data_IF_372678290199
#
_entry.id   IF_372678290199
#
_cell.length_a   1.000
_cell.length_b   1.000
_cell.length_c   1.000
_cell.angle_alpha   90.00
_cell.angle_beta   90.00
_cell.angle_gamma   90.00
#
_symmetry.space_group_name_H-M   'P 1'
#
loop_
_entity.id
_entity.type
_entity.pdbx_description
1 polymer ?
#
# COMPACT_ATOMS: atom_id res chain seq x y z
N UNK A 1 -12.37 -8.15 -4.21
CA UNK A 1 -12.28 -9.51 -4.30
C UNK A 1 -10.96 -10.20 -4.95
N UNK A 2 -10.30 -9.22 -6.05
CA UNK A 2 -9.39 -9.12 -6.39
C UNK A 2 -8.02 -9.01 -5.12
N UNK A 3 -7.89 -7.94 -4.97
CA UNK A 3 -6.91 -7.89 -3.61
C UNK A 3 -7.24 -8.71 -2.37
N UNK A 4 -8.44 -9.22 -1.82
CA UNK A 4 -8.44 -10.10 -0.71
C UNK A 4 -8.16 -11.64 -1.31
N UNK A 5 -8.14 -11.95 -2.35
CA UNK A 5 -7.63 -13.17 -2.41
C UNK A 5 -6.36 -13.58 -3.60
N UNK A 6 -6.46 -12.72 -4.61
CA UNK A 6 -5.08 -13.65 -5.64
C UNK A 6 -3.61 -12.88 -4.74
N UNK A 7 -3.51 -12.07 -3.45
CA UNK A 7 -2.04 -11.77 -3.28
C UNK A 7 -1.56 -13.25 -2.59
N UNK A 8 -2.46 -13.80 -2.09
CA UNK A 8 -2.37 -15.44 -1.01
C UNK A 8 -2.35 -16.04 -2.08
N UNK A 9 -2.47 -16.29 -2.97
CA UNK A 9 -3.25 -17.92 -4.29
C UNK A 9 -1.97 -17.59 -4.82
N UNK A 10 -1.58 -16.29 -5.40
CA UNK A 10 -0.20 -16.09 -6.16
C UNK A 10 0.98 -16.03 -5.58
N UNK A 11 0.74 -15.62 -4.35
CA UNK A 11 2.17 -16.33 -2.97
C UNK A 11 2.56 -17.66 -3.52
N UNK A 12 1.18 -18.39 -3.20
CA UNK A 12 1.78 -19.98 -3.27
C UNK A 12 2.14 -20.17 -4.58
N UNK A 13 1.47 -19.69 -5.28
CA UNK A 13 2.48 -20.30 -6.68
C UNK A 13 3.69 -19.93 -7.03
N UNK A 14 3.87 -18.60 -6.82
CA UNK A 14 5.16 -18.35 -6.51
C UNK A 14 6.19 -19.25 -5.87
N UNK A 15 5.81 -19.51 -4.39
CA UNK A 15 6.60 -20.29 -3.40
C UNK A 15 6.60 -21.60 -3.72
N UNK A 16 5.66 -22.05 -5.06
CA UNK A 16 6.10 -24.06 -4.95
C UNK A 16 6.27 -24.42 -6.59
N UNK A 17 5.80 -23.06 -7.61
CA UNK A 17 5.64 -24.11 -9.00
C UNK A 17 6.69 -22.96 -10.02
N UNK A 18 6.04 -21.65 -9.74
CA UNK A 18 6.80 -20.57 -10.21
C UNK A 18 8.19 -19.29 -10.17
N UNK A 19 8.97 -18.73 -10.49
CA UNK A 19 9.67 -18.36 -10.20
C UNK A 19 9.14 -16.57 -9.82
N UNK A 20 9.07 -16.24 -8.65
CA UNK A 20 8.47 -14.81 -8.75
C UNK A 20 8.55 -13.81 -9.65
N UNK A 21 9.93 -13.88 -10.29
CA UNK A 21 10.03 -12.60 -11.17
C UNK A 21 8.94 -12.85 -12.82
N UNK A 22 9.35 -14.07 -13.04
CA UNK A 22 8.72 -14.54 -14.16
C UNK A 22 6.73 -14.69 -14.03
N UNK A 23 6.69 -15.17 -12.90
CA UNK A 23 5.23 -14.69 -12.65
C UNK A 23 4.83 -13.42 -12.48
N UNK A 24 5.50 -12.52 -11.59
CA UNK A 24 5.38 -10.86 -11.80
C UNK A 24 5.07 -10.48 -13.40
N UNK A 25 5.97 -11.08 -14.31
CA UNK A 25 6.05 -10.44 -15.58
C UNK A 25 4.72 -10.79 -16.26
N UNK A 26 4.38 -12.02 -16.73
CA UNK A 26 2.99 -12.83 -16.82
C UNK A 26 1.69 -12.47 -16.40
N UNK A 27 1.55 -11.89 -15.38
CA UNK A 27 0.79 -10.58 -14.84
C UNK A 27 0.43 -9.51 -15.17
N UNK A 28 1.64 -8.66 -15.21
CA UNK A 28 1.74 -7.40 -15.84
C UNK A 28 1.33 -7.31 -17.53
N UNK A 29 1.53 -8.58 -17.85
CA UNK A 29 1.53 -8.53 -19.40
C UNK A 29 -0.12 -8.88 -19.24
N UNK A 30 -1.17 -9.66 -18.57
CA UNK A 30 -1.77 -9.97 -18.46
C UNK A 30 -3.02 -8.47 -18.15
N UNK A 31 -2.24 -7.93 -17.16
CA UNK A 31 -3.00 -6.08 -16.38
C UNK A 31 -2.85 -5.76 -18.21
N UNK A 32 -1.44 -5.87 -19.25
CA UNK A 32 -1.47 -4.81 -20.08
C UNK A 32 -2.31 -4.74 -20.89
N UNK A 33 -2.67 -6.13 -21.27
CA UNK A 33 -3.78 -6.72 -21.90
C UNK A 33 -5.23 -5.94 -22.15
N UNK A 34 -5.63 -6.39 -21.06
CA UNK A 34 -6.51 -6.28 -20.09
C UNK A 34 -6.92 -4.38 -20.49
N UNK A 35 -5.82 -4.19 -19.69
CA UNK A 35 -6.01 -2.32 -19.46
C UNK A 35 -6.04 -2.07 -21.32
N UNK A 36 -5.67 -2.60 -22.34
CA UNK A 36 -5.80 -1.97 -23.27
C UNK A 36 -7.22 -2.27 -24.03
N UNK A 37 -7.42 -3.58 -23.82
CA UNK A 37 -8.84 -3.80 -24.34
C UNK A 37 -9.81 -2.75 -23.79
N UNK A 38 -9.91 -2.83 -22.54
CA UNK A 38 -11.18 -1.52 -21.39
C UNK A 38 -11.12 0.00 -22.13
N UNK A 39 -9.48 -0.26 -22.64
CA UNK A 39 -9.27 1.58 -23.59
C UNK A 39 -10.40 2.00 -24.34
N UNK A 40 -10.97 0.47 -25.14
CA UNK A 40 -11.59 0.73 -26.51
C UNK A 40 -13.13 0.11 -26.20
N UNK A 41 -13.36 -0.47 -25.05
CA UNK A 41 -14.52 -0.71 -24.83
C UNK A 41 -15.40 0.06 -24.86
N UNK A 42 -16.70 0.35 -25.24
CA UNK A 42 -17.70 1.05 -24.75
C UNK A 42 -19.12 0.69 -23.60
N UNK A 43 -19.80 -0.86 -23.76
CA UNK A 43 -20.35 -1.22 -22.82
C UNK A 43 -19.53 -1.44 -21.47
N UNK A 44 -20.42 -0.88 -20.47
CA UNK A 44 -20.14 -0.44 -19.30
C UNK A 44 -19.52 -2.35 -18.79
N UNK A 45 -20.56 -3.39 -18.75
CA UNK A 45 -20.60 -4.64 -18.18
C UNK A 45 -18.59 -5.36 -18.56
N UNK A 46 -18.53 -5.31 -20.10
CA UNK A 46 -17.48 -5.53 -20.60
C UNK A 46 -16.10 -4.75 -19.65
N UNK A 47 -16.57 -3.58 -19.64
CA UNK A 47 -15.58 -2.65 -19.06
C UNK A 47 -14.89 -3.34 -17.99
N UNK A 48 -16.38 -3.37 -17.34
CA UNK A 48 -16.02 -4.16 -15.70
C UNK A 48 -15.10 -5.01 -15.40
N UNK A 49 -15.59 -5.96 -16.66
CA UNK A 49 -15.21 -7.57 -16.79
C UNK A 49 -13.02 -7.15 -16.93
N UNK A 50 -12.86 -6.19 -18.16
CA UNK A 50 -12.09 -6.30 -18.27
C UNK A 50 -10.75 -5.48 -16.85
N UNK A 51 -11.23 -4.30 -16.30
CA UNK A 51 -11.07 -3.74 -15.10
C UNK A 51 -10.88 -4.92 -13.96
N UNK A 52 -11.95 -6.10 -13.78
CA UNK A 52 -12.06 -7.00 -13.03
C UNK A 52 -10.43 -7.98 -13.23
N UNK A 53 -10.42 -8.05 -14.84
CA UNK A 53 -8.57 -8.97 -14.76
C UNK A 53 -7.70 -8.43 -14.82
N UNK A 54 -8.09 -7.25 -14.96
CA UNK A 54 -6.85 -6.16 -14.79
C UNK A 54 -6.20 -6.57 -13.11
N UNK A 55 -6.92 -6.01 -12.14
CA UNK A 55 -7.31 -5.77 -10.88
C UNK A 55 -6.82 -7.54 -10.25
N UNK A 56 -7.31 -8.75 -10.89
CA UNK A 56 -7.05 -9.57 -10.53
C UNK A 56 -5.23 -10.23 -10.76
N UNK A 57 -4.86 -9.83 -11.61
CA UNK A 57 -3.16 -9.61 -12.22
C UNK A 57 -2.55 -8.94 -11.53
N UNK A 58 -2.71 -7.52 -11.25
CA UNK A 58 -2.26 -6.29 -10.57
C UNK A 58 -1.93 -6.78 -8.93
N UNK A 59 -3.29 -7.10 -8.32
CA UNK A 59 -2.77 -6.88 -7.05
C UNK A 59 -1.89 -7.85 -6.56
N UNK A 60 -1.84 -9.39 -6.88
CA UNK A 60 -0.71 -9.79 -6.80
C UNK A 60 0.40 -9.39 -6.62
N UNK A 61 0.96 -8.69 -8.15
CA UNK A 61 2.38 -7.82 -8.11
C UNK A 61 3.02 -7.08 -7.17
N UNK A 62 1.98 -6.30 -6.15
CA UNK A 62 2.51 -5.68 -5.50
C UNK A 62 3.33 -6.28 -4.17
N UNK A 63 2.38 -7.78 -4.06
CA UNK A 63 3.32 -8.55 -2.80
C UNK A 63 4.82 -9.44 -3.71
N UNK A 64 4.29 -9.83 -4.84
CA UNK A 64 5.71 -10.23 -5.58
C UNK A 64 6.73 -9.08 -5.22
N UNK A 65 6.42 -8.24 -5.62
CA UNK A 65 7.50 -6.55 -5.33
C UNK A 65 8.52 -7.37 -4.17
N UNK A 66 7.83 -7.35 -3.58
CA UNK A 66 8.89 -7.31 -2.32
C UNK A 66 9.52 -8.64 -2.40
N UNK A 67 9.11 -9.46 -2.22
CA UNK A 67 9.48 -11.15 -3.04
C UNK A 67 10.82 -11.13 -3.78
N UNK A 68 10.73 -10.45 -4.96
CA UNK A 68 11.90 -10.22 -5.85
C UNK A 68 12.76 -9.21 -5.45
N UNK A 69 12.31 -8.34 -4.61
CA UNK A 69 13.15 -7.18 -4.28
C UNK A 69 14.24 -7.75 -3.03
N UNK A 70 13.23 -8.08 -2.58
CA UNK A 70 14.03 -8.78 -0.90
C UNK A 70 15.15 -9.89 -1.31
N UNK A 71 14.99 -10.80 -2.25
CA UNK A 71 15.51 -11.71 -2.83
C UNK A 71 17.01 -11.55 -3.23
N UNK A 72 16.63 -10.36 -4.23
CA UNK A 72 17.51 -9.50 -5.01
C UNK A 72 18.95 -8.67 -3.93
N UNK A 73 18.49 -7.92 -3.13
CA UNK A 73 19.20 -7.73 -1.98
C UNK A 73 19.95 -8.49 -1.58
N UNK A 74 19.12 -9.56 -0.97
CA UNK A 74 19.75 -10.78 -0.26
C UNK A 74 21.23 -11.44 -1.41
N UNK A 75 20.83 -11.73 -2.31
CA UNK A 75 21.62 -12.21 -3.22
C UNK A 75 22.64 -11.34 -3.44
N UNK A 76 23.05 -10.40 -3.48
CA UNK A 76 23.93 -9.19 -3.53
C UNK A 76 24.58 -9.34 -2.43
N UNK A 77 23.57 -9.85 -0.95
CA UNK A 77 25.15 -9.71 0.22
C UNK A 77 24.62 -8.39 0.89
N UNK A 78 23.35 -7.59 0.55
CA UNK A 78 23.17 -6.35 1.24
C UNK A 78 22.32 -6.26 2.20
N UNK A 79 21.76 -5.35 2.73
CA UNK A 79 20.66 -5.06 4.33
C UNK A 79 19.65 -4.31 4.06
N UNK A 80 18.92 -5.17 4.13
CA UNK A 80 17.24 -5.22 3.52
C UNK A 80 16.64 -3.59 4.14
N UNK A 81 16.87 -3.73 5.53
CA UNK A 81 16.70 -2.18 6.29
C UNK A 81 17.16 -1.07 5.35
N UNK A 82 18.87 -1.14 5.32
CA UNK A 82 19.02 -0.16 4.60
C UNK A 82 19.13 -0.12 3.21
N UNK A 83 19.24 -0.80 2.47
CA UNK A 83 19.10 -1.49 1.10
C UNK A 83 17.78 -0.72 0.00
N UNK A 84 16.67 -1.72 0.64
CA UNK A 84 15.68 -1.75 0.16
C UNK A 84 14.80 -0.13 0.07
N UNK A 85 14.79 0.60 1.32
CA UNK A 85 13.85 2.17 0.60
C UNK A 85 14.63 3.28 -0.27
N UNK A 86 16.37 3.24 -0.58
CA UNK A 86 16.35 3.49 -1.83
C UNK A 86 15.62 3.18 -3.18
N UNK A 87 15.37 1.47 -3.27
CA UNK A 87 15.49 1.41 -4.32
C UNK A 87 13.07 1.32 -4.77
N UNK A 88 12.76 1.09 -3.11
CA UNK A 88 11.48 1.38 -3.32
C UNK A 88 11.05 2.80 -3.91
N UNK A 89 11.60 4.02 -3.14
CA UNK A 89 11.63 5.11 -3.52
C UNK A 89 10.99 5.32 -5.64
N UNK A 90 11.85 4.63 -6.47
CA UNK A 90 11.54 4.50 -7.67
C UNK A 90 10.24 4.60 -8.08
N UNK A 91 9.79 3.70 -7.15
CA UNK A 91 7.99 3.60 -7.44
C UNK A 91 7.50 4.78 -7.10
N UNK A 92 7.75 5.49 -5.79
CA UNK A 92 6.97 6.68 -6.25
C UNK A 92 7.32 7.90 -6.75
N UNK A 93 8.67 7.49 -6.96
CA UNK A 93 9.19 9.13 -8.85
C UNK A 93 8.44 8.38 -9.69
N UNK A 94 8.35 7.04 -9.97
CA UNK A 94 7.41 6.48 -11.60
C UNK A 94 6.21 7.35 -10.95
N UNK A 95 5.31 7.46 -9.50
CA UNK A 95 4.33 7.00 -9.93
C UNK A 95 4.08 8.87 -10.08
N UNK A 96 5.02 9.70 -9.46
CA UNK A 96 4.60 11.33 -9.96
C UNK A 96 4.76 11.29 -11.25
N UNK A 97 5.91 10.58 -12.02
CA UNK A 97 6.41 11.05 -13.33
C UNK A 97 5.11 10.51 -14.16
N UNK A 98 4.00 9.85 -13.99
CA UNK A 98 3.01 9.14 -14.63
C UNK A 98 2.20 10.33 -14.31
N UNK A 99 1.66 10.33 -13.46
CA UNK A 99 0.77 11.75 -12.75
C UNK A 99 1.12 13.31 -13.78
N UNK A 100 2.52 13.41 -13.69
CA UNK A 100 2.59 14.73 -14.62
C UNK A 100 2.33 14.55 -16.19
N UNK A 101 2.83 13.03 -16.65
CA UNK A 101 2.98 12.99 -18.29
C UNK A 101 1.35 12.67 -18.49
N UNK A 102 0.23 11.98 -17.82
CA UNK A 102 -0.88 11.88 -17.64
C UNK A 102 -1.62 12.78 -17.51
N UNK A 103 -1.60 14.29 -16.82
CA UNK A 103 -1.81 15.40 -16.88
C UNK A 103 -1.42 16.32 -17.91
N UNK A 104 0.03 16.46 -18.17
CA UNK A 104 0.60 17.26 -19.31
C UNK A 104 -0.39 16.74 -20.84
N UNK A 105 -0.38 15.58 -21.21
CA UNK A 105 -1.23 15.26 -21.90
C UNK A 105 -2.46 15.24 -22.51
N UNK A 106 -3.03 15.44 -21.20
CA UNK A 106 -4.36 15.73 -21.20
C UNK A 106 -5.06 14.09 -21.57
N UNK A 107 -4.80 13.14 -21.19
CA UNK A 107 -4.59 11.94 -20.97
C UNK A 107 -5.73 11.82 -19.88
N UNK A 108 -5.54 12.04 -18.49
CA UNK A 108 -6.41 12.15 -17.58
C UNK A 108 -8.23 12.57 -17.79
N UNK A 109 -8.72 13.26 -18.99
CA UNK A 109 -10.15 13.24 -19.40
C UNK A 109 -10.35 12.14 -20.47
N UNK A 110 -9.69 11.33 -20.87
CA UNK A 110 -10.04 10.41 -21.99
C UNK A 110 -8.87 9.06 -21.71
N UNK A 111 -9.71 8.24 -22.72
CA UNK A 111 -8.56 7.28 -22.47
C UNK A 111 -7.83 6.45 -22.96
N UNK A 112 -6.97 7.78 -23.11
CA UNK A 112 -5.33 7.80 -23.43
C UNK A 112 -4.73 7.17 -22.14
N UNK A 113 -5.28 7.70 -20.71
CA UNK A 113 -4.63 7.03 -19.46
C UNK A 113 -4.59 5.48 -19.47
N UNK A 114 -5.80 5.18 -19.91
CA UNK A 114 -5.67 3.52 -19.97
C UNK A 114 -4.72 2.91 -20.91
N UNK A 115 -4.80 3.34 -22.14
CA UNK A 115 -3.68 3.10 -22.89
C UNK A 115 -2.24 3.36 -22.39
N UNK A 116 -1.82 4.33 -21.72
CA UNK A 116 -0.61 4.65 -20.90
C UNK A 116 0.17 3.56 -19.66
N UNK A 117 -1.41 3.53 -19.21
CA UNK A 117 -1.37 2.16 -18.25
C UNK A 117 -0.56 1.13 -18.92
N UNK A 118 -1.51 0.92 -19.67
CA UNK A 118 -1.09 -0.26 -20.55
C UNK A 118 0.50 -0.58 -21.08
N UNK A 119 0.59 0.23 -21.80
CA UNK A 119 2.31 0.34 -22.16
C UNK A 119 3.47 0.08 -21.18
N UNK A 120 2.88 1.22 -19.51
CA UNK A 120 3.79 1.24 -18.46
C UNK A 120 3.75 -0.56 -17.96
N UNK A 121 2.79 -1.10 -17.83
CA UNK A 121 2.13 -2.18 -17.18
C UNK A 121 3.32 -3.64 -18.29
N UNK A 122 2.97 -3.21 -19.37
CA UNK A 122 3.78 -4.05 -21.01
C UNK A 122 5.26 -3.94 -20.80
N UNK A 123 5.57 -2.55 -20.26
CA UNK A 123 7.34 -2.56 -20.59
C UNK A 123 7.63 -3.30 -19.06
N UNK A 124 7.05 -2.89 -17.83
CA UNK A 124 7.24 -3.85 -16.52
C UNK A 124 7.14 -5.54 -17.22
N UNK A 125 6.42 -6.15 -17.54
CA UNK A 125 6.77 -7.23 -18.27
C UNK A 125 7.93 -7.04 -18.55
N UNK A 126 8.11 -7.25 -19.51
CA UNK A 126 9.32 -7.24 -19.78
C UNK A 126 10.61 -6.75 -19.27
N UNK A 127 10.59 -6.16 -18.46
CA UNK A 127 11.74 -6.19 -17.37
C UNK A 127 11.38 -6.99 -15.97
N UNK A 128 10.50 -7.28 -15.74
CA UNK A 128 10.65 -8.46 -15.19
C UNK A 128 11.42 -9.91 -15.53
N UNK A 129 11.43 -10.04 -16.88
CA UNK A 129 12.55 -11.30 -17.37
C UNK A 129 13.72 -10.79 -16.92
N UNK A 130 14.28 -9.56 -16.68
CA UNK A 130 15.83 -9.43 -16.85
C UNK A 130 16.04 -9.30 -15.49
N UNK A 131 15.16 -9.27 -14.33
CA UNK A 131 15.62 -9.41 -12.73
C UNK A 131 16.15 -10.92 -12.33
N UNK A 132 16.94 -10.55 -11.60
CA UNK A 132 17.76 -12.00 -10.94
C UNK A 132 16.62 -13.07 -10.23
N UNK A 133 16.73 -14.23 -10.93
CA UNK A 133 15.99 -15.16 -10.86
C UNK A 133 15.41 -15.54 -9.30
N UNK A 134 14.35 -15.23 -8.66
CA UNK A 134 14.06 -16.08 -7.51
C UNK A 134 13.23 -17.22 -7.56
N UNK A 135 13.56 -18.52 -7.49
CA UNK A 135 13.27 -19.75 -7.36
C UNK A 135 12.21 -19.47 -6.26
N UNK A 136 11.24 -20.91 -6.87
CA UNK A 136 10.68 -21.39 -5.18
C UNK A 136 11.06 -21.75 -4.64
N UNK A 137 10.94 -21.76 -3.12
CA UNK A 137 11.38 -22.48 -2.02
C UNK A 137 11.09 -23.86 -2.37
N UNK A 138 12.82 -24.95 -2.17
CA UNK A 138 12.78 -25.85 -2.59
C UNK A 138 11.97 -26.87 -1.83
N UNK A 139 10.51 -27.50 -1.93
CA UNK A 139 9.66 -27.84 -1.90
C UNK A 139 9.79 -28.76 -0.62
N UNK A 140 9.49 -28.67 0.87
CA UNK A 140 9.48 -29.82 1.62
C UNK A 140 8.11 -30.50 0.99
N UNK A 141 8.26 -32.21 0.67
CA UNK A 141 7.48 -33.27 0.72
C UNK A 141 5.96 -33.20 1.63
N UNK A 142 5.34 -32.04 1.73
CA UNK A 142 4.16 -32.00 2.44
C UNK A 142 3.31 -32.02 1.04
N UNK A 143 2.87 -33.62 0.47
CA UNK A 143 1.07 -33.28 -0.62
C UNK A 143 -0.05 -33.32 0.46
N UNK A 144 -0.13 -33.02 1.26
CA UNK A 144 -1.84 -32.56 1.86
C UNK A 144 -2.18 -31.46 0.86
N UNK A 145 -3.61 -31.61 0.95
CA UNK A 145 -4.77 -30.22 0.11
C UNK A 145 -4.33 -29.24 0.31
N UNK A 146 -3.96 -28.94 2.05
CA UNK A 146 -3.56 -27.66 2.45
C UNK A 146 -2.30 -26.90 2.48
N UNK A 147 -1.50 -27.73 1.80
CA UNK A 147 -0.07 -27.21 1.35
C UNK A 147 -0.40 -27.02 -0.26
N UNK A 148 -1.46 -27.58 -0.96
CA UNK A 148 -1.68 -27.68 -2.70
C UNK A 148 -2.60 -25.68 -2.35
N UNK A 149 -3.20 -25.80 -1.43
CA UNK A 149 -4.28 -24.41 -1.57
C UNK A 149 -3.60 -23.43 -0.67
N UNK A 150 -2.31 -23.76 -0.58
CA UNK A 150 -1.60 -22.67 0.50
C UNK A 150 -2.20 -22.14 1.83
N UNK A 151 -2.41 -22.66 2.40
CA UNK A 151 -3.23 -22.70 3.46
C UNK A 151 -2.10 -22.77 4.80
N UNK A 152 -0.66 -23.44 4.27
CA UNK A 152 0.37 -23.37 5.02
C UNK A 152 0.53 -21.89 5.72
N UNK A 153 0.53 -20.58 4.80
CA UNK A 153 0.72 -20.00 5.27
C UNK A 153 -0.41 -19.11 6.59
N UNK A 154 -1.27 -19.65 6.28
CA UNK A 154 -2.42 -19.56 7.70
C UNK A 154 -1.61 -20.09 9.24
N UNK A 155 -0.60 -20.72 9.05
CA UNK A 155 0.39 -20.77 10.37
C UNK A 155 0.85 -19.63 10.64
N UNK A 156 1.14 -18.75 10.12
CA UNK A 156 1.17 -17.50 10.72
C UNK A 156 0.43 -16.75 11.68
N UNK A 157 -0.96 -17.36 11.40
CA UNK A 157 -2.14 -16.77 12.44
C UNK A 157 -1.91 -17.63 14.00
N UNK A 158 -1.08 -18.92 13.98
CA UNK A 158 -0.60 -19.20 15.27
C UNK A 158 0.50 -19.25 15.78
N UNK A 159 1.20 -17.94 15.86
CA UNK A 159 2.10 -17.29 16.38
C UNK A 159 1.23 -15.85 16.83
N UNK A 160 1.28 -15.60 18.24
CA UNK A 160 0.57 -14.72 18.46
C UNK A 160 1.28 -13.23 18.28
N UNK A 161 2.56 -12.86 17.92
CA UNK A 161 3.19 -11.98 17.95
C UNK A 161 2.58 -11.20 16.21
N UNK A 162 2.81 -12.60 15.44
CA UNK A 162 2.66 -12.45 13.40
C UNK A 162 0.57 -12.16 13.73
N UNK A 163 0.15 -12.80 14.45
CA UNK A 163 -1.37 -12.83 14.31
C UNK A 163 -2.02 -11.38 14.79
N UNK A 164 -1.67 -10.68 15.80
CA UNK A 164 -1.32 -9.50 16.45
C UNK A 164 -0.93 -8.71 14.90
N UNK A 165 -0.01 -8.60 14.48
CA UNK A 165 0.55 -7.83 13.55
C UNK A 165 -0.38 -7.98 12.00
N UNK A 166 -0.91 -8.96 12.08
CA UNK A 166 -1.60 -9.06 10.96
C UNK A 166 -3.13 -8.25 10.99
N UNK A 167 -3.09 -8.31 12.45
CA UNK A 167 -4.95 -8.04 12.53
C UNK A 167 -4.68 -6.40 12.95
N UNK A 168 -3.69 -5.72 12.88
CA UNK A 168 -3.30 -4.57 12.73
C UNK A 168 -3.05 -4.13 11.09
N UNK A 169 -2.45 -4.66 10.93
CA UNK A 169 -2.31 -4.70 9.36
C UNK A 169 -3.80 -4.13 9.02
N UNK A 170 -4.66 -4.99 8.80
CA UNK A 170 -5.97 -5.39 8.56
C UNK A 170 -6.57 -3.88 8.86
N UNK A 171 -6.72 -3.47 10.43
CA UNK A 171 -7.24 -2.63 10.97
C UNK A 171 -6.53 -0.83 10.22
N UNK A 172 -5.22 -0.74 10.17
CA UNK A 172 -4.54 0.13 9.37
C UNK A 172 -4.52 0.29 7.98
N UNK A 173 -4.88 -0.76 6.66
CA UNK A 173 -5.60 -0.87 5.40
C UNK A 173 -6.79 -0.19 5.47
N UNK A 174 -7.78 -0.12 6.59
CA UNK A 174 -9.39 0.14 7.03
C UNK A 174 -8.59 1.71 6.87
N UNK A 175 -7.82 2.36 8.01
CA UNK A 175 -7.20 4.20 7.76
C UNK A 175 -6.56 4.34 6.58
N UNK A 176 -6.24 3.69 5.82
CA UNK A 176 -5.51 3.78 4.67
C UNK A 176 -6.65 4.35 3.53
N UNK A 177 -7.48 3.25 3.53
CA UNK A 177 -8.53 3.03 2.84
C UNK A 177 -9.84 4.30 2.75
N UNK A 178 -9.84 5.11 3.94
CA UNK A 178 -10.21 6.50 4.26
C UNK A 178 -10.00 7.40 3.60
N UNK A 179 -8.69 7.01 3.65
CA UNK A 179 -7.95 8.48 2.82
C UNK A 179 -7.89 8.74 1.75
N UNK A 180 -7.77 7.17 0.86
CA UNK A 180 -8.09 7.03 -0.50
C UNK A 180 -9.11 7.28 -0.75
N UNK A 181 -10.70 7.10 -0.22
CA UNK A 181 -12.10 7.42 -0.66
C UNK A 181 -12.83 8.99 -0.63
N UNK A 182 -11.57 9.03 0.56
CA UNK A 182 -12.39 10.54 0.85
C UNK A 182 -11.64 12.31 1.13
N UNK A 183 -10.28 11.54 0.85
CA UNK A 183 -9.24 12.80 0.92
C UNK A 183 -9.37 13.90 -0.35
N UNK A 184 -9.14 13.09 -1.49
CA UNK A 184 -9.98 14.42 -2.69
C UNK A 184 -11.07 14.68 -2.61
N UNK A 185 -12.30 13.69 -2.41
CA UNK A 185 -13.65 14.97 -2.19
C UNK A 185 -13.71 15.38 -0.68
N UNK A 186 -12.85 15.26 0.02
CA UNK A 186 -12.79 16.32 0.71
C UNK A 186 -12.06 17.57 0.65
N UNK A 187 -11.38 17.77 -0.41
CA UNK A 187 -10.28 18.99 -1.00
C UNK A 187 -11.48 19.26 -1.67
N UNK A 188 -11.97 18.68 -2.98
CA UNK A 188 -12.98 19.05 -3.61
C UNK A 188 -14.10 20.48 -3.20
N UNK A 189 -14.92 19.80 -2.02
CA UNK A 189 -15.74 20.29 -1.09
C UNK A 189 -15.59 21.49 -1.04
N UNK A 190 -14.39 22.30 -0.82
CA UNK A 190 -14.31 23.49 -0.82
C UNK A 190 -14.22 24.81 -1.88
N UNK A 191 -14.22 23.85 -3.22
CA UNK A 191 -14.63 24.41 -4.81
C UNK A 191 -16.10 24.95 -4.51
N UNK A 192 -17.19 24.50 -4.04
CA UNK A 192 -17.93 25.16 -3.96
C UNK A 192 -18.02 26.41 -2.65
N UNK A 193 -17.00 26.64 -2.18
CA UNK A 193 -17.77 27.61 -0.96
C UNK A 193 -16.11 28.58 -1.04
N UNK A 194 -15.29 28.43 -1.26
CA UNK A 194 -13.91 28.98 -1.58
C UNK A 194 -13.42 28.72 -3.16
N UNK A 195 -13.80 29.09 -4.06
CA UNK A 195 -13.05 28.61 -5.73
C UNK A 195 -11.38 29.14 -5.68
N UNK A 196 -11.46 30.30 -4.82
CA UNK A 196 -10.39 31.53 -5.24
C UNK A 196 -9.18 30.63 -4.59
N UNK A 197 -9.48 30.15 -3.36
CA UNK A 197 -8.63 29.72 -2.31
C UNK A 197 -7.91 29.58 -3.06
N UNK A 198 -6.35 29.28 -2.40
CA UNK A 198 -5.05 28.48 -3.01
C UNK A 198 -4.74 27.29 -3.05
N UNK A 199 -5.60 26.38 -2.27
CA UNK A 199 -5.21 25.17 -1.78
C UNK A 199 -6.46 24.08 -2.71
N UNK A 200 -7.87 24.99 -2.92
CA UNK A 200 -8.64 24.68 -4.04
C UNK A 200 -7.69 24.89 -5.63
N UNK A 201 -7.20 26.01 -5.54
CA UNK A 201 -6.80 26.55 -7.14
C UNK A 201 -5.61 25.74 -7.05
N UNK A 202 -4.94 25.16 -6.22
CA UNK A 202 -3.65 24.31 -6.67
C UNK A 202 -3.82 22.92 -5.94
N UNK A 203 -5.19 22.45 -5.50
CA UNK A 203 -5.28 21.03 -4.78
C UNK A 203 -4.70 20.23 -5.48
N UNK A 204 -3.72 19.66 -6.23
CA UNK A 204 -3.35 18.74 -7.56
C UNK A 204 -1.69 18.69 -6.81
N UNK A 205 -1.33 20.22 -6.56
CA UNK A 205 0.13 21.10 -6.21
C UNK A 205 -0.41 20.27 -4.83
N UNK A 206 -1.14 20.83 -3.92
CA UNK A 206 -1.41 20.09 -2.67
C UNK A 206 -1.22 18.61 -2.27
N UNK A 207 -1.34 17.80 -2.86
CA UNK A 207 -2.27 16.43 -3.08
C UNK A 207 -0.43 15.97 -3.57
N UNK A 208 0.23 16.28 -4.59
CA UNK A 208 2.18 15.84 -4.73
C UNK A 208 2.50 16.14 -4.02
N UNK A 209 2.32 17.18 -2.71
CA UNK A 209 3.05 16.77 -1.83
C UNK A 209 3.27 15.52 -0.76
N UNK A 210 2.59 14.69 -0.52
CA UNK A 210 1.90 14.15 -0.12
C UNK A 210 3.16 12.71 -0.43
N UNK A 211 2.95 12.80 -2.29
CA UNK A 211 4.12 12.07 -3.20
C UNK A 211 5.48 12.24 -2.85
N UNK A 212 5.97 13.48 -2.44
CA UNK A 212 6.78 14.10 -2.27
C UNK A 212 7.38 13.97 -0.92
N UNK A 213 6.53 14.00 0.30
CA UNK A 213 6.58 13.44 1.45
C UNK A 213 7.18 11.85 1.59
N UNK A 214 6.31 11.43 1.21
CA UNK A 214 6.82 9.78 0.98
C UNK A 214 7.94 9.41 0.46
N UNK A 215 8.55 10.29 -0.21
CA UNK A 215 9.75 10.07 -1.19
C UNK A 215 10.62 10.49 -0.22
N UNK A 216 10.10 11.04 0.53
CA UNK A 216 11.47 11.57 1.97
C UNK A 216 11.86 10.91 2.69
N UNK A 217 10.20 10.23 3.45
CA UNK A 217 10.39 9.20 4.55
C UNK A 217 10.41 7.91 4.44
N UNK A 218 10.43 7.39 2.87
CA UNK A 218 10.75 6.16 2.53
C UNK A 218 12.68 5.97 3.02
N UNK A 219 12.90 7.43 2.23
CA UNK A 219 14.88 7.47 2.58
C UNK A 219 15.19 7.25 3.98
N UNK A 220 13.95 8.05 4.84
CA UNK A 220 14.73 8.39 6.26
C UNK A 220 14.45 6.93 7.06
N UNK A 221 13.59 5.88 6.43
CA UNK A 221 12.85 4.69 7.10
C UNK A 221 14.33 3.80 7.80
N UNK A 222 15.58 3.45 7.11
CA UNK A 222 16.54 2.66 7.80
C UNK A 222 17.43 3.81 8.82
N UNK A 223 16.77 5.18 8.71
CA UNK A 223 17.73 6.02 10.12
C UNK A 223 16.40 5.56 11.34
N UNK A 224 15.29 5.56 11.10
CA UNK A 224 14.51 5.17 12.11
C UNK A 224 14.74 3.96 12.53
N UNK A 225 14.59 2.78 11.90
CA UNK A 225 14.43 1.61 12.06
C UNK A 225 15.61 1.43 12.97
N UNK A 226 16.97 1.50 12.38
CA UNK A 226 18.20 1.35 13.14
C UNK A 226 18.17 1.83 14.27
N UNK A 227 17.90 3.29 14.82
CA UNK A 227 17.37 3.96 16.17
C UNK A 227 16.48 3.58 16.95
N UNK A 228 15.21 3.31 16.53
CA UNK A 228 14.47 3.01 17.35
C UNK A 228 13.45 1.67 17.05
N UNK A 229 14.11 0.50 15.79
CA UNK A 229 13.62 -0.74 15.62
C UNK A 229 12.16 -1.07 14.86
N UNK A 230 12.11 -1.67 14.96
CA UNK A 230 10.53 -2.01 13.87
C UNK A 230 9.36 -1.89 14.53
N UNK A 231 9.35 -2.10 15.99
CA UNK A 231 7.82 -1.79 16.70
C UNK A 231 7.42 -0.61 17.07
N UNK A 232 8.67 0.57 17.47
CA UNK A 232 8.54 1.93 17.33
C UNK A 232 8.47 2.57 15.74
N UNK A 233 8.40 2.06 14.36
CA UNK A 233 8.52 2.72 13.61
C UNK A 233 7.15 2.56 13.02
N UNK A 234 6.52 1.15 13.37
CA UNK A 234 4.91 1.26 13.41
C UNK A 234 4.12 1.75 14.06
N UNK A 235 4.62 2.17 15.69
CA UNK A 235 3.99 3.18 16.34
C UNK A 235 3.96 4.68 15.96
N UNK A 236 5.18 4.95 15.27
CA UNK A 236 5.11 6.39 14.66
C UNK A 236 4.04 6.97 13.23
N UNK A 237 3.83 5.25 12.70
CA UNK A 237 3.40 5.43 11.44
C UNK A 237 1.43 5.41 12.15
N UNK A 238 0.89 4.71 13.43
CA UNK A 238 -0.03 5.13 13.89
C UNK A 238 -0.28 6.58 14.36
N UNK A 239 0.62 7.37 14.99
CA UNK A 239 0.52 8.69 15.05
C UNK A 239 0.31 9.44 14.17
N UNK A 240 1.37 9.22 12.85
CA UNK A 240 1.19 9.85 12.00
C UNK A 240 -0.12 9.85 10.95
N UNK A 241 -0.67 8.89 11.41
CA UNK A 241 -2.44 8.40 11.18
C UNK A 241 -3.26 9.31 11.61
N UNK A 242 -3.39 9.11 13.07
CA UNK A 242 -4.35 10.25 13.92
C UNK A 242 -3.73 11.57 13.61
N UNK A 243 -2.42 12.38 13.80
CA UNK A 243 -2.07 13.64 13.03
C UNK A 243 -2.26 14.03 11.75
N UNK A 244 -2.47 12.94 10.92
CA UNK A 244 -2.85 12.94 9.09
C UNK A 244 -4.52 13.17 9.24
N UNK A 245 -5.53 12.70 10.17
CA UNK A 245 -6.66 12.87 10.21
C UNK A 245 -7.40 14.04 11.37
N UNK A 246 -6.57 14.38 12.08
CA UNK A 246 -6.50 15.21 13.10
C UNK A 246 -6.35 16.40 12.62
N UNK A 247 -5.26 16.93 11.39
CA UNK A 247 -5.22 18.24 10.90
C UNK A 247 -5.82 18.45 9.74
N UNK A 248 -6.70 17.64 9.18
CA UNK A 248 -8.00 17.34 8.36
C UNK A 248 -9.15 17.98 8.83
N UNK A 249 -9.42 17.24 10.04
CA UNK A 249 -10.64 17.59 11.10
C UNK A 249 -10.69 19.09 11.26
N UNK A 250 -9.22 19.97 11.67
CA UNK A 250 -9.03 21.26 11.86
C UNK A 250 -8.45 21.93 10.72
N UNK A 251 -8.44 21.10 9.19
CA UNK A 251 -7.82 22.34 8.61
C UNK A 251 -8.81 22.70 7.39
N UNK A 252 -8.65 24.07 6.83
CA UNK A 252 -9.32 24.55 6.21
C UNK A 252 -8.86 25.41 4.94
N UNK A 253 -9.75 25.71 3.55
CA UNK A 253 -9.07 26.51 2.51
C UNK A 253 -8.53 27.85 2.69
N UNK A 254 -8.54 28.75 3.50
CA UNK A 254 -8.16 30.10 4.02
C UNK A 254 -7.54 30.00 4.93
N UNK A 255 -6.88 30.54 4.97
CA UNK A 255 -5.61 31.73 6.28
C UNK A 255 -5.36 30.93 6.78
N UNK A 256 -4.85 30.48 8.35
CA UNK A 256 -3.80 29.52 9.17
C UNK A 256 -4.41 28.29 9.03
N UNK A 257 -5.63 27.95 8.64
CA UNK A 257 -6.10 26.58 8.53
C UNK A 257 -5.64 25.58 7.48
N UNK A 258 -5.18 26.50 6.33
CA UNK A 258 -4.19 26.02 5.78
C UNK A 258 -3.05 24.79 5.87
N UNK A 259 -2.10 25.66 6.89
CA UNK A 259 -1.20 25.00 7.58
C UNK A 259 -1.34 23.80 7.91
N UNK A 260 -2.25 23.27 8.62
CA UNK A 260 -3.07 22.04 9.22
C UNK A 260 -3.30 20.98 7.62
N UNK A 261 -4.21 21.65 6.50
CA UNK A 261 -3.95 20.62 5.14
C UNK A 261 -2.87 20.48 4.87
N UNK A 262 -1.39 21.62 4.82
CA UNK A 262 -0.50 21.46 4.43
C UNK A 262 0.29 20.16 5.58
N UNK A 263 0.37 20.44 6.31
CA UNK A 263 1.13 19.21 7.73
C UNK A 263 0.38 17.63 7.46
N UNK A 264 -1.37 17.74 7.39
CA UNK A 264 -1.65 16.33 6.66
C UNK A 264 -1.11 15.69 5.52
N UNK A 265 -0.63 16.51 4.76
CA UNK A 265 -0.24 15.95 3.42
C UNK A 265 1.31 15.48 3.51
N UNK A 266 1.99 16.00 4.59
CA UNK A 266 3.46 15.92 4.81
C UNK A 266 3.20 14.68 5.54
N UNK A 267 2.31 14.30 6.48
CA UNK A 267 2.70 13.28 7.45
C UNK A 267 2.67 12.21 6.76
N UNK A 268 1.77 12.38 5.94
CA UNK A 268 1.05 11.01 4.90
C UNK A 268 2.35 10.21 4.67
N UNK A 269 3.33 10.41 4.29
CA UNK A 269 4.47 9.81 3.83
C UNK A 269 5.21 8.82 4.94
N UNK A 270 5.06 9.48 6.41
CA UNK A 270 5.07 8.53 7.49
C UNK A 270 3.92 7.60 7.95
N UNK A 271 2.53 8.04 7.72
CA UNK A 271 1.70 7.00 8.13
C UNK A 271 1.74 5.60 7.25
N UNK A 272 1.70 5.87 6.24
CA UNK A 272 1.99 4.66 5.24
C UNK A 272 3.24 4.17 4.96
N UNK A 273 4.30 4.64 4.49
CA UNK A 273 5.86 3.58 4.39
C UNK A 273 6.29 3.28 5.68
N UNK A 274 6.32 4.14 7.14
CA UNK A 274 6.61 3.07 8.06
C UNK A 274 5.94 2.04 8.56
N UNK A 275 4.65 2.06 7.97
CA UNK A 275 4.05 1.02 8.60
C UNK A 275 4.21 -0.35 7.48
N UNK A 276 4.18 -0.15 6.31
CA UNK A 276 4.36 -0.88 4.64
C UNK A 276 5.49 -1.61 4.57
N UNK A 277 7.08 -0.87 4.87
CA UNK A 277 7.99 -1.34 4.62
C UNK A 277 8.53 -2.11 5.79
N UNK A 278 8.37 -1.09 7.11
CA UNK A 278 8.60 -1.97 8.15
C UNK A 278 7.68 -3.67 8.57
N UNK A 279 6.50 -3.50 8.37
CA UNK A 279 5.43 -4.71 8.24
C UNK A 279 5.75 -5.70 6.60
N UNK A 280 6.44 -5.00 5.81
CA UNK A 280 6.84 -6.25 5.08
C UNK A 280 8.48 -7.00 5.53
N UNK A 281 9.32 -6.19 6.25
CA UNK A 281 10.35 -6.34 6.46
C UNK A 281 9.87 -7.61 7.54
N UNK A 282 9.27 -7.01 8.67
CA UNK A 282 9.02 -7.76 10.16
C UNK A 282 8.47 -8.96 9.23
N UNK A 283 7.43 -9.30 8.35
CA UNK A 283 6.83 -10.87 7.99
C UNK A 283 7.63 -11.73 7.46
N UNK A 284 8.27 -10.84 6.45
CA UNK A 284 9.57 -11.47 5.85
C UNK A 284 10.31 -12.74 6.63
N UNK A 285 10.73 -11.66 7.62
CA UNK A 285 12.16 -12.29 9.11
C UNK A 285 11.47 -13.46 9.55
N UNK A 286 10.07 -13.11 9.94
CA UNK A 286 9.14 -14.48 11.00
C UNK A 286 8.80 -15.51 9.84
N UNK A 287 8.25 -15.25 8.45
CA UNK A 287 8.20 -15.98 7.75
C UNK A 287 9.39 -17.43 7.22
N UNK A 288 8.97 -18.17 7.80
CA UNK A 288 9.71 -19.19 6.49
C UNK A 288 10.06 -19.31 5.17
N UNK A 289 11.09 -19.54 5.11
CA UNK A 289 11.98 -19.87 3.85
C UNK A 289 11.00 -20.64 2.69
N UNK A 290 9.99 -21.41 2.53
CA UNK A 290 8.90 -21.50 2.02
C UNK A 290 7.88 -21.13 1.93
N UNK A 291 7.45 -20.33 2.58
CA UNK A 291 6.05 -19.28 2.67
C UNK A 291 6.37 -17.80 2.66
N UNK A 292 7.74 -17.30 2.06
CA UNK A 292 7.78 -15.62 2.19
C UNK A 292 7.12 -15.33 1.18
N UNK A 293 6.63 -15.50 -0.33
CA UNK A 293 6.04 -14.84 -0.76
C UNK A 293 4.22 -14.85 -0.98
N UNK A 294 3.90 -15.73 -0.35
CA UNK A 294 2.94 -16.52 0.42
C UNK A 294 2.62 -15.97 1.52
N UNK A 295 3.42 -14.94 2.40
CA UNK A 295 3.22 -14.46 3.91
C UNK A 295 3.07 -12.72 3.71
N UNK A 296 3.57 -12.40 2.17
CA UNK A 296 3.55 -11.08 1.91
C UNK A 296 2.29 -11.21 0.92
N UNK A 297 1.62 -11.86 0.27
CA UNK A 297 0.41 -12.50 -0.02
C UNK A 297 -0.69 -11.98 0.61
N UNK A 298 -0.84 -12.78 2.28
CA UNK A 298 -1.28 -12.49 3.15
C UNK A 298 -1.07 -11.34 3.85
N UNK A 299 -0.27 -10.54 4.19
CA UNK A 299 -0.38 -9.06 4.63
C UNK A 299 -0.09 -8.24 3.60
N UNK A 300 -0.64 -8.31 2.32
CA UNK A 300 -1.13 -6.96 1.83
C UNK A 300 -2.93 -7.74 1.13
N UNK A 301 -3.17 -8.70 1.76
CA UNK A 301 -4.49 -9.74 1.48
C UNK A 301 -5.71 -8.92 3.04
N UNK A 302 -4.59 -8.48 4.14
CA UNK A 302 -5.07 -8.10 5.31
C UNK A 302 -5.00 -6.64 5.58
N UNK A 303 -3.97 -5.68 4.76
CA UNK A 303 -4.05 -4.45 4.39
C UNK A 303 -5.09 -4.32 3.11
N UNK A 304 -4.80 -4.57 2.00
CA UNK A 304 -5.49 -3.76 0.96
C UNK A 304 -6.98 -4.12 0.26
N UNK A 305 -6.19 -6.01 0.71
CA UNK A 305 -7.95 -6.81 0.69
C UNK A 305 -9.57 -6.17 1.64
N UNK A 306 -8.92 -7.09 3.28
CA UNK A 306 -10.12 -6.81 3.55
C UNK A 306 -9.87 -5.77 4.70
N UNK A 307 -8.96 -4.79 4.58
CA UNK A 307 -8.73 -3.71 5.32
C UNK A 307 -9.41 -2.91 4.84
N UNK A 308 -9.13 -2.35 3.15
CA UNK A 308 -10.19 -1.66 2.25
C UNK A 308 -11.66 -2.13 2.43
N UNK A 309 -11.79 -3.20 1.94
CA UNK A 309 -13.58 -3.77 2.11
C UNK A 309 -14.00 -2.83 3.17
N UNK A 310 -13.50 -3.11 4.65
CA UNK A 310 -13.90 -3.23 5.97
C UNK A 310 -13.99 -1.32 5.88
N UNK A 311 -12.65 -0.80 5.90
CA UNK A 311 -12.48 0.52 5.56
C UNK A 311 -13.15 1.19 5.07
N UNK A 312 -13.41 1.01 3.47
CA UNK A 312 -14.64 1.50 2.59
C UNK A 312 -16.08 1.65 3.13
N UNK A 313 -16.40 0.34 3.74
CA UNK A 313 -17.80 0.01 4.01
C UNK A 313 -17.92 1.49 5.33
N UNK A 314 -17.03 1.22 6.46
CA UNK A 314 -17.00 1.68 7.37
C UNK A 314 -17.17 3.73 7.81
N UNK A 315 -16.17 3.83 7.03
CA UNK A 315 -15.88 5.26 6.56
C UNK A 315 -17.60 5.51 5.39
N UNK A 316 -18.01 4.77 4.79
CA UNK A 316 -19.17 5.21 4.18
C UNK A 316 -20.58 5.26 5.37
N UNK A 317 -20.06 4.55 5.94
CA UNK A 317 -21.08 4.67 7.22
C UNK A 317 -20.91 6.08 8.02
N UNK A 318 -19.95 6.57 7.93
CA UNK A 318 -19.45 7.85 9.40
C UNK A 318 -20.10 8.70 7.93
N UNK A 319 -19.46 8.80 7.11
CA UNK A 319 -19.90 10.00 5.85
C UNK A 319 -21.30 9.81 5.63
N UNK A 320 -22.29 8.90 5.32
CA UNK A 320 -23.49 8.84 5.59
C UNK A 320 -24.60 9.23 6.72
N UNK A 321 -23.89 9.43 7.47
CA UNK A 321 -24.45 9.88 9.20
C UNK A 321 -24.02 11.22 8.88
N UNK A 322 -23.47 11.97 8.57
CA UNK A 322 -22.88 13.40 7.99
C UNK A 322 -23.48 13.70 7.54
N UNK A 323 -24.16 13.05 6.24
CA UNK A 323 -24.48 14.06 4.77
C UNK A 323 -26.08 14.19 4.50
N UNK A 324 -26.55 15.21 4.19
CA UNK A 324 -27.87 15.52 3.82
C UNK A 324 -28.13 15.76 2.36
N UNK A 325 -28.60 15.01 1.45
CA UNK A 325 -29.24 15.05 0.66
C UNK A 325 -28.11 14.79 -0.24
N UNK A 326 -26.65 13.75 -0.38
CA UNK A 326 -25.81 13.51 -0.47
C UNK A 326 -24.60 14.26 -0.52
N UNK A 327 -24.81 14.99 0.46
CA UNK A 327 -23.70 16.08 0.21
C UNK A 327 -23.28 16.41 1.76
N UNK A 328 -21.55 16.20 1.87
CA UNK A 328 -21.22 15.85 3.68
C UNK A 328 -21.55 17.19 4.08
N UNK A 329 -22.01 17.36 5.85
CA UNK A 329 -22.49 18.35 6.26
C UNK A 329 -21.29 19.15 6.97
N UNK A 330 -21.02 17.86 7.59
CA UNK A 330 -19.94 18.52 8.70
C UNK A 330 -18.85 16.99 8.57
N UNK A 331 -17.70 17.53 7.32
CA UNK A 331 -16.30 17.17 7.37
C UNK A 331 -15.36 17.17 8.58
N UNK A 332 -15.42 18.10 9.60
CA UNK A 332 -14.43 18.26 11.13
C UNK A 332 -14.63 16.88 11.43
N UNK A 333 -16.48 16.76 11.76
CA UNK A 333 -16.77 15.62 12.69
C UNK A 333 -15.98 13.87 12.12
N UNK A 334 -16.44 13.81 10.69
CA UNK A 334 -15.81 12.93 10.05
C UNK A 334 -14.37 12.37 10.40
N UNK A 335 -13.76 13.58 10.21
CA UNK A 335 -12.19 13.44 10.46
C UNK A 335 -11.92 13.14 11.38
N UNK A 336 -12.37 13.73 12.50
CA UNK A 336 -12.14 13.41 14.22
C UNK A 336 -12.63 12.18 14.98
N UNK A 337 -13.96 11.29 13.99
CA UNK A 337 -14.11 10.20 14.03
C UNK A 337 -12.99 9.22 13.66
N UNK A 338 -12.33 9.37 12.55
CA UNK A 338 -11.52 8.80 11.52
C UNK A 338 -10.12 9.08 12.39
N UNK A 339 -9.92 10.07 13.29
CA UNK A 339 -8.45 10.42 14.00
C UNK A 339 -8.59 9.78 15.49
N UNK A 340 -9.85 9.34 15.71
CA UNK A 340 -10.12 9.00 17.10
C UNK A 340 -9.71 7.05 16.97
N UNK A 341 -10.85 6.72 15.77
CA UNK A 341 -10.47 5.43 14.90
C UNK A 341 -8.63 5.24 14.88
N UNK A 342 -7.86 5.81 14.70
CA UNK A 342 -6.32 5.69 14.41
C UNK A 342 -6.34 5.55 15.67
N UNK A 343 -6.25 6.24 16.19
CA UNK A 343 -5.88 6.82 17.86
C UNK A 343 -5.75 5.67 18.83
N UNK A 344 -6.58 4.83 19.02
CA UNK A 344 -7.46 3.53 19.52
C UNK A 344 -6.34 2.29 19.37
N UNK A 345 -6.45 2.20 17.80
CA UNK A 345 -5.94 1.12 17.69
C UNK A 345 -4.38 1.51 17.28
N UNK A 346 -3.60 2.32 17.37
CA UNK A 346 -2.29 2.89 17.37
C UNK A 346 -2.03 2.52 19.34
N UNK A 347 -2.82 2.98 20.28
CA UNK A 347 -2.46 2.72 22.06
C UNK A 347 -2.62 0.73 22.13
N UNK A 348 -3.70 0.22 20.91
CA UNK A 348 -4.11 -1.26 21.26
C UNK A 348 -2.73 -1.79 20.55
N UNK A 349 -2.22 -1.50 19.27
CA UNK A 349 -0.99 -2.29 18.81
C UNK A 349 -0.11 -1.97 20.23
N UNK A 350 0.21 -0.65 20.65
CA UNK A 350 1.29 -0.39 21.61
C UNK A 350 1.65 -1.11 22.55
N UNK A 351 0.20 -1.21 23.04
CA UNK A 351 0.15 -2.21 24.27
C UNK A 351 0.30 -3.91 23.79
N UNK A 352 -0.67 -4.42 22.69
CA UNK A 352 -0.56 -5.75 22.46
C UNK A 352 0.59 -6.24 22.01
N UNK A 353 1.51 -4.85 20.71
CA UNK A 353 2.03 -5.75 20.44
C UNK A 353 3.74 -6.16 20.25
N UNK A 354 4.13 -7.13 21.00
CA UNK A 354 5.56 -7.32 22.41
C UNK A 354 6.59 -7.73 20.92
N UNK A 355 7.29 -7.24 20.40
CA UNK A 355 8.94 -7.45 19.64
C UNK A 355 9.86 -6.80 20.44
N UNK A 356 10.88 -7.35 20.86
CA UNK A 356 12.33 -7.13 21.14
C UNK A 356 13.20 -6.69 19.63
N UNK A 357 13.80 -5.59 19.59
CA UNK A 357 14.52 -5.25 18.77
C UNK A 357 15.91 -6.20 18.72
N UNK A 358 16.07 -6.76 17.72
CA UNK A 358 17.57 -7.97 17.96
C UNK A 358 18.64 -7.11 16.51
N UNK A 359 19.27 -6.19 17.36
CA UNK A 359 20.15 -5.66 16.88
C UNK A 359 21.03 -6.83 16.18
N UNK A 360 21.19 -6.89 14.67
CA UNK A 360 21.81 -7.96 14.58
C UNK A 360 23.51 -7.51 14.72
N UNK A 361 23.78 -8.30 15.90
CA UNK A 361 25.15 -8.02 15.89
C UNK A 361 26.16 -8.98 14.95
N UNK A 362 26.62 -7.29 14.29
CA UNK A 362 27.71 -7.24 13.05
C UNK A 362 28.86 -8.84 13.78
N UNK A 363 28.18 -9.78 12.77
CA UNK A 363 29.28 -10.61 12.44
C UNK A 363 30.89 -10.13 12.36
N UNK A 364 31.56 -9.45 13.19
CA UNK A 364 32.74 -9.27 12.71
C UNK A 364 33.59 -10.69 12.25
N UNK A 365 34.27 -9.93 10.85
CA UNK A 365 34.65 -11.00 10.06
C UNK A 365 36.36 -11.15 10.68
N UNK A 366 36.59 -12.18 11.46
CA UNK A 366 37.83 -12.48 11.45
C UNK A 366 38.71 -13.15 10.13
#
# INVERSE_FOLDING_TARGET
IASLIMPALIGVVSDKWVNAERLMGVLHWVGAISLFCAAFVTDYDLFKIAMLVNMLAYMPTLSLSYTVAYNAIDKAGLDRIKDYPPVRVWGTIGFIVAMWIDNLTGFSSNNGQLIMAACASAAMGLYCFTLPACPPAKAMKNNGLMSVLGLDALVLFKNYRTAVFLLFSFLLGAALQVTNMYGVPFLDSFKATHPEAWAVKYSVILSSLSQVSETLFILAIPFFMSRYGIKRVMIISFMAWVLRFGFFAIGGPEGFPVVFLVLSMIVYGMAFDFFNVSGSLFISDEAPASIKASAQGIFMMMTNGLGSIVGGYGAGLVIAYHSENGVVTDWPACWTIFAAYACVIGILFALTFHYKHQAKVKAEKV
#
